data_IF_347720799666
#
_entry.id   IF_347720799666
#
_cell.length_a   1.000
_cell.length_b   1.000
_cell.length_c   1.000
_cell.angle_alpha   90.00
_cell.angle_beta   90.00
_cell.angle_gamma   90.00
#
_symmetry.space_group_name_H-M   'P 1'
#
loop_
_entity.id
_entity.type
_entity.pdbx_description
1 polymer ?
#
# COMPACT_ATOMS: atom_id res chain seq x y z
N UNK A 1 -7.19 15.55 -11.86
CA UNK A 1 -6.94 14.74 -10.83
C UNK A 1 -6.61 14.86 -9.45
N UNK A 2 -7.73 15.70 -8.55
CA UNK A 2 -7.05 16.41 -7.59
C UNK A 2 -6.73 15.06 -6.33
N UNK A 3 -5.67 15.12 -6.01
CA UNK A 3 -5.23 14.34 -4.84
C UNK A 3 -4.58 14.83 -3.23
N UNK A 4 -4.15 16.37 -3.16
CA UNK A 4 -3.64 16.71 -2.29
C UNK A 4 -4.28 18.23 -2.29
N UNK A 5 -4.12 18.76 -0.93
CA UNK A 5 -4.22 20.54 -0.72
C UNK A 5 -3.46 20.68 -0.19
N UNK A 6 -2.20 21.85 -0.35
CA UNK A 6 -1.43 22.65 0.13
C UNK A 6 -2.00 23.42 1.48
N UNK A 7 -2.01 23.16 3.10
CA UNK A 7 -2.71 23.50 4.05
C UNK A 7 -3.70 22.86 4.91
N UNK A 8 -4.16 21.93 4.31
CA UNK A 8 -5.46 21.09 4.85
C UNK A 8 -4.43 19.99 5.47
N UNK A 9 -4.84 19.52 6.70
CA UNK A 9 -4.20 18.05 7.41
C UNK A 9 -5.08 16.78 6.83
N UNK A 10 -6.78 17.49 6.41
CA UNK A 10 -7.36 16.50 6.25
C UNK A 10 -8.11 16.33 5.08
N UNK A 11 -8.67 15.68 4.42
CA UNK A 11 -9.38 15.89 3.08
C UNK A 11 -10.68 15.35 3.44
N UNK A 12 -10.69 13.86 4.22
CA UNK A 12 -11.69 13.00 4.79
C UNK A 12 -12.71 13.37 6.23
N UNK A 13 -13.38 13.75 5.80
CA UNK A 13 -14.15 13.60 7.59
C UNK A 13 -14.30 12.04 8.27
N UNK A 14 -14.67 12.26 9.62
CA UNK A 14 -14.40 11.18 10.04
C UNK A 14 -15.01 9.72 9.73
N UNK A 15 -16.25 10.07 9.23
CA UNK A 15 -17.06 8.94 8.79
C UNK A 15 -16.15 8.10 7.43
N UNK A 16 -15.82 8.43 6.90
CA UNK A 16 -14.57 8.40 6.18
C UNK A 16 -13.37 7.28 6.29
N UNK A 17 -12.84 8.42 7.45
CA UNK A 17 -11.84 7.83 8.23
C UNK A 17 -12.51 6.22 8.80
N UNK A 18 -13.71 5.87 9.65
CA UNK A 18 -13.93 5.43 10.23
C UNK A 18 -14.33 3.72 8.85
N UNK A 19 -14.82 4.36 7.86
CA UNK A 19 -14.80 3.92 6.89
C UNK A 19 -13.51 2.85 6.02
N UNK A 20 -12.60 3.84 6.13
CA UNK A 20 -11.15 3.64 5.83
C UNK A 20 -11.44 2.23 6.93
N UNK A 21 -10.97 2.30 7.89
CA UNK A 21 -10.57 1.64 9.09
C UNK A 21 -11.54 0.16 8.96
N UNK A 22 -12.53 0.71 8.77
CA UNK A 22 -13.78 -0.81 8.85
C UNK A 22 -13.33 -1.77 7.25
N UNK A 23 -12.97 -1.06 6.33
CA UNK A 23 -12.47 -2.00 4.98
C UNK A 23 -11.17 -2.34 5.45
N UNK A 24 -10.31 -2.15 6.22
CA UNK A 24 -9.02 -2.94 6.68
C UNK A 24 -9.28 -3.85 7.34
N UNK A 25 -10.30 -3.36 8.28
CA UNK A 25 -10.26 -5.12 9.03
C UNK A 25 -11.21 -5.85 8.31
N UNK A 26 -11.79 -5.75 7.49
CA UNK A 26 -12.01 -6.55 6.15
C UNK A 26 -11.46 -7.40 5.62
N UNK A 27 -10.14 -6.88 5.37
CA UNK A 27 -9.53 -7.03 4.60
C UNK A 27 -7.97 -7.83 5.20
N UNK A 28 -7.39 -9.06 4.73
CA UNK A 28 -6.53 -9.64 5.27
C UNK A 28 -5.40 -9.21 5.09
N UNK A 29 -5.42 -8.28 4.13
CA UNK A 29 -4.01 -7.91 3.65
C UNK A 29 -4.77 -6.86 3.12
N UNK A 30 -3.62 -5.66 2.72
CA UNK A 30 -3.51 -4.05 2.49
C UNK A 30 -2.27 -3.79 1.68
N UNK A 31 -2.62 -3.31 0.47
CA UNK A 31 -1.35 -3.35 -0.62
C UNK A 31 -1.01 -1.71 -1.04
N UNK A 32 0.56 -0.93 -0.72
CA UNK A 32 0.67 0.20 -1.09
C UNK A 32 1.61 -0.21 -2.14
N UNK A 33 2.15 1.37 -2.69
CA UNK A 33 3.38 1.29 -3.35
C UNK A 33 4.23 2.16 -2.51
N UNK A 34 5.55 2.00 -2.57
CA UNK A 34 7.05 2.51 -1.67
C UNK A 34 7.12 3.76 -1.78
N UNK A 35 6.29 4.44 -2.72
CA UNK A 35 6.23 5.54 -3.04
C UNK A 35 5.08 6.36 -2.47
N UNK A 36 4.30 5.69 -1.87
CA UNK A 36 2.95 5.92 -0.66
C UNK A 36 3.32 6.08 0.43
N UNK A 37 4.72 4.91 0.80
CA UNK A 37 5.15 4.32 2.00
C UNK A 37 5.83 5.64 2.17
N UNK A 38 6.78 6.23 1.41
CA UNK A 38 7.88 6.82 1.69
C UNK A 38 7.17 8.89 2.07
N UNK A 39 6.50 8.62 1.08
CA UNK A 39 5.44 10.55 1.04
C UNK A 39 4.74 10.43 2.36
N UNK A 40 3.93 9.71 2.82
CA UNK A 40 2.84 9.55 4.07
C UNK A 40 3.17 9.12 5.42
N UNK A 41 4.24 8.16 5.24
CA UNK A 41 4.60 7.13 6.59
C UNK A 41 3.58 6.66 7.37
N UNK A 42 2.44 5.86 6.26
CA UNK A 42 0.99 5.31 7.00
C UNK A 42 1.62 4.52 7.85
N UNK A 43 0.60 3.64 8.64
CA UNK A 43 0.58 2.85 9.58
C UNK A 43 -0.02 1.66 9.06
N UNK A 44 -1.04 1.85 7.94
CA UNK A 44 -1.81 0.60 7.53
C UNK A 44 -2.32 -0.29 8.65
N UNK A 45 -2.66 0.43 9.82
CA UNK A 45 -3.46 -0.18 10.54
C UNK A 45 -5.21 -0.41 10.63
N UNK A 46 -5.98 -1.61 11.62
CA UNK A 46 -6.97 -1.07 12.09
C UNK A 46 -7.44 -0.37 13.06
N UNK A 47 -7.83 1.29 13.32
CA UNK A 47 -7.49 1.83 14.21
C UNK A 47 -9.17 1.79 14.99
N UNK A 48 -10.19 1.07 14.59
CA UNK A 48 -11.59 0.74 15.36
C UNK A 48 -10.98 0.23 16.89
N UNK A 49 -12.09 0.61 17.92
CA UNK A 49 -11.64 -0.18 19.44
C UNK A 49 -12.13 -1.64 19.02
N UNK A 50 -11.45 -1.77 19.80
CA UNK A 50 -11.29 -3.63 19.89
C UNK A 50 -10.90 -4.40 18.95
N UNK A 51 -10.44 -3.57 17.46
CA UNK A 51 -10.23 -4.26 16.04
C UNK A 51 -8.94 -4.42 16.00
N UNK A 52 -7.89 -3.73 16.76
CA UNK A 52 -6.26 -3.35 16.03
C UNK A 52 -5.79 -4.56 15.78
N UNK A 53 -6.26 -5.87 16.67
CA UNK A 53 -5.28 -7.26 16.34
C UNK A 53 -5.52 -7.34 15.03
N UNK A 54 -6.75 -6.97 14.24
CA UNK A 54 -7.25 -7.65 12.91
C UNK A 54 -6.95 -6.74 11.80
N UNK A 55 -5.80 -6.08 12.24
CA UNK A 55 -5.22 -4.69 11.13
C UNK A 55 -4.50 -5.87 9.94
N UNK A 56 -4.77 -5.45 8.94
CA UNK A 56 -4.26 -6.25 8.02
C UNK A 56 -3.28 -6.48 7.81
N UNK A 57 -2.84 -7.43 6.82
CA UNK A 57 -1.47 -7.80 6.43
C UNK A 57 -0.21 -6.47 5.25
N UNK A 58 0.41 -6.21 5.88
CA UNK A 58 0.92 -5.15 5.06
C UNK A 58 1.89 -5.44 3.51
N UNK A 59 1.54 -5.38 2.47
CA UNK A 59 2.12 -5.76 1.10
C UNK A 59 2.50 -4.29 0.71
N UNK A 60 3.76 -4.35 0.63
CA UNK A 60 4.89 -3.73 -0.33
C UNK A 60 5.17 -3.67 -1.58
N UNK A 61 5.00 -2.51 -2.08
CA UNK A 61 5.70 -2.80 -4.08
C UNK A 61 6.77 -1.97 -3.85
N UNK A 62 8.00 -2.70 -4.07
CA UNK A 62 9.08 -1.92 -4.25
C UNK A 62 10.29 -2.36 -4.90
N UNK A 63 10.19 -2.63 -6.20
CA UNK A 63 11.00 -3.08 -7.20
C UNK A 63 12.40 -2.93 -6.83
N UNK A 64 13.24 -2.24 -6.22
CA UNK A 64 14.41 -1.60 -6.11
C UNK A 64 14.98 -1.49 -4.50
N UNK A 65 13.85 -2.23 -3.42
CA UNK A 65 13.42 -1.66 -2.01
C UNK A 65 14.43 -0.38 -1.55
N UNK A 66 13.79 0.82 -2.10
CA UNK A 66 13.65 2.06 -1.67
C UNK A 66 12.73 2.58 -0.80
N UNK A 67 12.35 1.36 -0.09
CA UNK A 67 11.42 2.14 1.22
C UNK A 67 12.13 2.40 2.36
N UNK A 68 11.68 3.49 3.24
CA UNK A 68 12.19 4.24 4.20
C UNK A 68 12.81 3.50 5.23
N UNK A 69 13.94 3.48 5.61
CA UNK A 69 14.13 2.43 6.94
C UNK A 69 14.08 2.99 8.33
N UNK A 70 13.63 4.41 8.19
CA UNK A 70 12.75 4.91 9.15
C UNK A 70 11.36 4.86 9.74
N UNK A 71 10.92 4.77 8.63
CA UNK A 71 9.36 4.73 8.06
C UNK A 71 8.55 3.74 9.47
N UNK A 72 7.17 4.31 9.93
CA UNK A 72 6.70 3.36 11.27
C UNK A 72 7.02 1.98 10.53
N UNK A 73 6.38 1.38 9.23
CA UNK A 73 6.21 0.11 8.53
C UNK A 73 7.21 -0.63 9.09
N UNK A 74 8.94 0.00 8.12
CA UNK A 74 9.83 -1.01 8.44
C UNK A 74 10.33 -0.74 10.37
N UNK A 75 9.91 0.45 11.34
CA UNK A 75 10.22 0.14 12.87
C UNK A 75 9.50 -1.11 13.15
N UNK A 76 7.85 -1.25 12.46
CA UNK A 76 7.45 -2.01 13.01
C UNK A 76 7.41 -3.88 12.38
N UNK A 77 7.72 -3.65 11.67
CA UNK A 77 7.95 -5.24 10.64
C UNK A 77 8.22 -6.58 11.22
N UNK A 78 7.68 -7.00 10.74
CA UNK A 78 7.89 -8.78 11.16
C UNK A 78 7.53 -9.62 10.15
N UNK A 79 8.00 -10.70 10.04
CA UNK A 79 7.65 -11.80 9.01
C UNK A 79 6.38 -12.39 8.95
N UNK A 80 5.27 -11.82 10.13
CA UNK A 80 3.75 -12.02 9.92
C UNK A 80 2.98 -11.18 9.57
N UNK A 81 3.56 -9.72 9.62
CA UNK A 81 2.72 -8.59 9.60
C UNK A 81 3.33 -7.67 7.60
N UNK A 82 4.19 -7.96 7.67
CA UNK A 82 4.88 -7.27 6.57
C UNK A 82 5.46 -7.99 5.32
N UNK A 83 4.76 -8.08 4.05
CA UNK A 83 5.13 -8.74 2.52
C UNK A 83 6.26 -7.37 1.95
N UNK A 84 6.95 -7.60 1.07
CA UNK A 84 7.61 -6.58 0.12
C UNK A 84 8.09 -7.12 -1.41
N UNK A 85 7.39 -6.93 -2.01
CA UNK A 85 7.77 -7.37 -3.67
C UNK A 85 9.13 -6.85 -3.72
N UNK A 86 9.85 -7.40 -4.16
CA UNK A 86 11.18 -6.59 -5.11
C UNK A 86 11.39 -7.19 -6.52
N UNK A 87 12.39 -6.95 -7.12
CA UNK A 87 12.64 -7.08 -8.59
C UNK A 87 14.26 -8.04 -7.92
N UNK A 88 14.88 -8.85 -8.84
CA UNK A 88 15.95 -9.62 -8.93
C UNK A 88 17.21 -8.83 -9.26
N UNK A 89 17.11 -7.90 -9.31
CA UNK A 89 18.20 -6.89 -10.04
C UNK A 89 18.64 -5.96 -8.53
N UNK A 90 18.16 -6.43 -7.74
CA UNK A 90 18.48 -5.28 -6.47
C UNK A 90 19.38 -5.78 -5.63
N UNK A 91 20.01 -5.27 -5.15
CA UNK A 91 21.48 -5.05 -4.19
C UNK A 91 21.32 -5.88 -3.01
N UNK A 92 22.35 -7.17 -2.99
CA UNK A 92 22.36 -7.96 -1.73
C UNK A 92 22.27 -7.43 -0.59
N UNK A 93 22.83 -6.16 -0.27
CA UNK A 93 22.81 -5.20 1.03
C UNK A 93 21.18 -5.15 1.41
N UNK A 94 20.71 -4.69 0.78
CA UNK A 94 19.32 -4.48 1.22
C UNK A 94 18.46 -5.07 1.46
N UNK A 95 18.55 -6.62 0.23
CA UNK A 95 18.28 -7.63 0.79
C UNK A 95 18.03 -8.14 2.00
N UNK A 96 19.53 -8.12 2.58
CA UNK A 96 19.97 -8.71 3.80
C UNK A 96 19.43 -7.73 5.01
N UNK A 97 19.51 -6.76 4.65
CA UNK A 97 18.56 -5.58 5.83
C UNK A 97 17.52 -5.82 6.17
N UNK A 98 16.43 -5.99 5.14
CA UNK A 98 14.95 -6.24 4.91
C UNK A 98 14.62 -7.60 6.06
N UNK A 99 15.50 -8.52 5.10
CA UNK A 99 15.70 -9.91 6.14
C UNK A 99 15.66 -9.62 7.63
N UNK A 100 17.03 -9.19 7.79
CA UNK A 100 17.42 -9.65 9.62
C UNK A 100 16.36 -8.44 10.26
N UNK A 101 15.32 -7.54 9.75
CA UNK A 101 14.52 -7.05 10.28
C UNK A 101 13.00 -8.16 10.75
N UNK A 102 12.95 -8.80 9.57
CA UNK A 102 12.02 -9.95 9.89
C UNK A 102 10.78 -9.71 8.61
N UNK A 103 11.33 -9.51 7.65
CA UNK A 103 10.19 -8.59 6.33
C UNK A 103 10.23 -9.73 5.77
N UNK A 104 9.15 -10.09 5.01
CA UNK A 104 9.22 -11.50 3.57
C UNK A 104 9.45 -10.90 2.62
N UNK A 105 10.41 -11.34 1.87
CA UNK A 105 11.04 -10.85 0.36
C UNK A 105 10.13 -11.67 -0.51
N UNK A 106 9.58 -11.43 -1.37
CA UNK A 106 9.16 -11.99 -2.61
C UNK A 106 9.26 -11.25 -4.13
N UNK A 107 10.98 -12.07 -4.48
CA UNK A 107 11.05 -11.91 -5.66
C UNK A 107 9.45 -11.91 -6.93
N UNK A 108 9.91 -10.84 -7.34
CA UNK A 108 8.81 -10.81 -8.70
C UNK A 108 9.73 -10.25 -9.81
N UNK A 109 9.14 -11.08 -11.05
CA UNK A 109 9.46 -10.24 -11.95
C UNK A 109 9.42 -8.94 -12.39
N UNK A 110 9.46 -7.94 -13.37
CA UNK A 110 8.86 -7.25 -14.08
C UNK A 110 8.54 -7.48 -15.60
N UNK A 111 7.10 -6.75 -15.91
CA UNK A 111 6.91 -6.92 -17.65
C UNK A 111 7.75 -5.82 -18.29
N UNK A 112 7.24 -6.14 -19.46
CA UNK A 112 8.50 -5.68 -20.66
C UNK A 112 8.36 -3.77 -20.48
N UNK A 113 7.07 -3.03 -19.46
CA UNK A 113 7.43 -1.91 -19.32
C UNK A 113 7.85 -1.52 -17.97
N UNK A 114 9.21 -2.35 -17.26
CA UNK A 114 9.40 -2.47 -16.22
C UNK A 114 8.87 -1.84 -14.79
N UNK A 115 7.34 -2.44 -15.27
CA UNK A 115 6.82 -2.23 -13.94
C UNK A 115 6.03 -3.72 -12.94
N UNK A 116 5.75 -3.87 -12.13
CA UNK A 116 5.21 -5.17 -11.61
C UNK A 116 4.22 -5.89 -12.39
N UNK A 117 4.25 -7.25 -12.96
CA UNK A 117 2.68 -7.75 -13.63
C UNK A 117 1.94 -7.96 -11.77
N UNK A 118 1.15 -7.55 -11.96
CA UNK A 118 0.13 -7.22 -10.98
C UNK A 118 -0.42 -8.22 -10.64
N UNK A 119 -0.88 -9.65 -12.18
CA UNK A 119 -1.42 -10.60 -11.79
C UNK A 119 -0.63 -11.29 -11.42
N UNK A 120 0.66 -11.52 -11.86
CA UNK A 120 1.20 -12.58 -10.73
C UNK A 120 1.43 -12.69 -9.15
N UNK A 121 1.35 -10.82 -9.46
CA UNK A 121 1.90 -10.06 -7.63
C UNK A 121 0.08 -10.93 -6.99
N UNK A 122 -0.78 -11.01 -7.57
CA UNK A 122 -1.93 -11.50 -7.08
C UNK A 122 -1.91 -12.91 -6.85
N UNK A 123 -1.45 -13.59 -7.90
CA UNK A 123 -1.52 -15.00 -7.70
C UNK A 123 -0.42 -15.27 -6.87
N UNK A 124 0.92 -14.79 -6.10
CA UNK A 124 1.74 -14.51 -5.29
C UNK A 124 1.00 -14.92 -4.14
N UNK A 125 0.66 -13.55 -3.94
CA UNK A 125 -0.68 -13.47 -2.86
C UNK A 125 -1.24 -14.72 -2.71
N UNK A 126 -2.32 -15.08 -3.40
CA UNK A 126 -3.30 -16.24 -2.84
C UNK A 126 -2.82 -16.95 -2.68
N UNK A 127 -1.51 -17.93 -3.10
CA UNK A 127 -0.54 -18.75 -2.73
C UNK A 127 -0.32 -18.49 -1.15
N UNK A 128 -0.51 -17.48 -0.93
CA UNK A 128 0.42 -16.50 0.62
C UNK A 128 -0.64 -16.69 1.54
N UNK A 129 -1.86 -17.12 1.22
CA UNK A 129 -3.14 -17.64 2.07
C UNK A 129 -3.96 -15.71 1.68
N UNK A 130 -3.43 -14.72 1.29
CA UNK A 130 -4.76 -14.01 1.06
C UNK A 130 -5.93 -14.15 0.32
N UNK A 131 -6.78 -14.12 0.84
CA UNK A 131 -8.19 -13.90 -0.12
C UNK A 131 -8.91 -12.93 -0.01
N UNK A 132 -8.55 -12.01 0.66
CA UNK A 132 -9.29 -9.85 0.72
C UNK A 132 -8.21 -9.22 0.11
N UNK A 133 -7.92 -8.42 -0.55
CA UNK A 133 -6.68 -7.81 -1.00
C UNK A 133 -7.26 -6.11 -0.62
N UNK A 134 -7.32 -4.94 0.28
CA UNK A 134 -7.49 -4.02 -0.03
C UNK A 134 -6.27 -3.58 -0.60
N UNK A 135 -6.08 -2.28 -2.10
CA UNK A 135 -5.52 -2.03 -2.16
C UNK A 135 -5.68 -0.45 -1.83
N UNK A 136 -4.82 0.44 -1.08
CA UNK A 136 -4.64 1.76 -1.00
C UNK A 136 -3.80 2.66 -1.60
N UNK A 137 -3.82 2.49 -3.10
CA UNK A 137 -2.61 3.03 -4.50
C UNK A 137 -2.81 4.03 -4.47
N UNK A 138 -1.18 4.98 -3.91
CA UNK A 138 -1.19 6.31 -4.51
C UNK A 138 -1.33 6.37 -6.48
N UNK A 139 -1.55 7.49 -6.88
CA UNK A 139 -2.40 7.59 -8.79
C UNK A 139 -1.64 6.37 -9.43
N UNK A 140 -0.24 5.83 -9.37
CA UNK A 140 0.29 5.06 -10.60
C UNK A 140 -0.32 3.85 -10.75
N UNK A 141 0.01 3.33 -8.91
CA UNK A 141 -1.04 2.01 -8.58
C UNK A 141 -3.09 1.56 -8.92
N UNK A 142 -3.26 3.12 -8.37
CA UNK A 142 -4.29 3.24 -8.49
C UNK A 142 -5.18 3.17 -10.16
N UNK A 143 -4.23 4.10 -10.75
CA UNK A 143 -4.39 3.94 -12.51
C UNK A 143 -4.35 2.50 -13.06
N UNK A 144 -3.18 1.76 -12.90
CA UNK A 144 -2.34 0.49 -13.29
C UNK A 144 -3.71 -0.45 -13.16
N UNK A 145 -4.54 -0.39 -11.83
CA UNK A 145 -5.77 -1.75 -11.25
C UNK A 145 -7.12 -1.08 -12.16
N UNK A 146 -7.27 -0.16 -12.23
CA UNK A 146 -8.27 0.33 -12.72
C UNK A 146 -8.17 -0.30 -14.31
N UNK A 147 -6.98 0.50 -15.08
CA UNK A 147 -6.82 0.42 -16.50
C UNK A 147 -6.86 -1.30 -16.99
N UNK A 148 -6.04 -2.20 -16.03
CA UNK A 148 -5.99 -3.66 -16.13
C UNK A 148 -7.63 -4.25 -15.68
N UNK A 149 -8.70 -3.67 -15.00
CA UNK A 149 -9.75 -3.64 -14.53
C UNK A 149 -9.42 -4.97 -13.13
N UNK A 150 -8.77 -4.75 -12.63
CA UNK A 150 -8.41 -5.83 -11.56
C UNK A 150 -8.41 -5.40 -10.16
N UNK A 151 -10.07 -5.70 -9.91
CA UNK A 151 -11.08 -5.06 -8.73
C UNK A 151 -12.06 -6.06 -9.05
N UNK A 152 -12.84 -6.02 -8.01
CA UNK A 152 -13.56 -6.40 -7.52
C UNK A 152 -14.89 -5.55 -7.35
N UNK A 153 -14.71 -4.41 -6.42
CA UNK A 153 -15.29 -3.33 -5.64
C UNK A 153 -14.14 -2.43 -5.53
N UNK A 154 -14.63 -1.09 -6.15
CA UNK A 154 -14.26 0.44 -6.33
C UNK A 154 -14.89 1.21 -4.78
N UNK A 155 -13.48 1.66 -4.05
CA UNK A 155 -14.56 3.04 -3.41
C UNK A 155 -13.65 4.29 -3.10
N UNK A 156 -14.69 5.22 -4.00
CA UNK A 156 -13.96 6.39 -4.02
C UNK A 156 -14.72 7.39 -2.98
N UNK A 157 -14.30 7.77 -2.01
CA UNK A 157 -14.32 8.96 -1.21
C UNK A 157 -14.37 10.76 -2.28
N UNK A 158 -15.84 11.56 -2.00
CA UNK A 158 -15.24 12.70 -2.53
C UNK A 158 -15.90 13.56 -1.53
N UNK A 159 -14.68 14.56 -1.69
CA UNK A 159 -15.28 15.56 -0.24
C UNK A 159 -16.07 16.69 -0.89
N UNK A 160 -17.15 16.99 0.01
CA UNK A 160 -18.15 18.18 -0.02
C UNK A 160 -17.46 19.70 -0.23
N UNK A 161 -15.80 19.70 0.71
CA UNK A 161 -15.11 21.16 0.97
C UNK A 161 -14.19 21.16 -0.71
N UNK A 162 -14.35 22.95 -0.96
CA UNK A 162 -14.12 23.17 -2.09
C UNK A 162 -12.91 23.30 -1.42
N UNK A 163 -11.94 22.98 -2.03
CA UNK A 163 -10.04 23.05 -1.80
C UNK A 163 -9.98 24.04 -2.80
N UNK A 164 -9.67 25.48 -1.84
CA UNK A 164 -9.10 27.10 -2.52
C UNK A 164 -7.76 27.64 -3.35
N UNK A 165 -6.92 26.31 -3.22
CA UNK A 165 -5.26 25.98 -2.85
C UNK A 165 -5.02 24.58 -3.62
N UNK A 166 -5.78 23.86 -4.85
CA UNK A 166 -5.41 22.46 -5.75
C UNK A 166 -4.10 22.68 -6.11
N UNK A 167 -3.53 21.50 -5.69
CA UNK A 167 -1.66 21.28 -6.60
C UNK A 167 -2.52 20.46 -8.16
N UNK A 168 -2.32 20.60 -8.97
CA UNK A 168 -2.21 19.76 -9.87
C UNK A 168 -0.93 19.07 -10.20
N UNK A 169 -1.14 17.60 -9.52
CA UNK A 169 0.25 17.45 -10.22
C UNK A 169 0.23 16.67 -11.69
N UNK A 170 0.58 17.74 -12.64
CA UNK A 170 1.09 17.07 -14.04
C UNK A 170 1.79 15.59 -14.15
#
# INVERSE_FOLDING_TARGET
NLIYSKGTKRITDIHSDKLTHFLRYKNDSLMISYKTLNKDNPKLDCRLKNLGKFSPRRIILDKNLKMNTSSYIFKTANKNNTVVFYNDTTEKAKISKLKKKGIQLIRSNLSNNKAFDLRLIFKKLYILGCRNLLIEGGNDLSKSIVKKRLFNEFYLFKSQKNLSKLVTYK
#
